data_IF_759426330267
#
_entry.id   IF_759426330267
#
_cell.length_a   1.000
_cell.length_b   1.000
_cell.length_c   1.000
_cell.angle_alpha   90.00
_cell.angle_beta   90.00
_cell.angle_gamma   90.00
#
_symmetry.space_group_name_H-M   'P 1'
#
loop_
_entity.id
_entity.type
_entity.pdbx_description
1 polymer ?
#
# COMPACT_ATOMS: atom_id res chain seq x y z
N UNK A 1 -22.31 -18.87 1.34
CA UNK A 1 -21.12 -19.74 1.57
C UNK A 1 -20.35 -18.47 1.69
N UNK A 2 -20.16 -18.06 3.18
CA UNK A 2 -19.03 -17.06 3.56
C UNK A 2 -17.91 -17.34 2.87
N UNK A 3 -16.83 -16.77 2.06
CA UNK A 3 -16.07 -16.80 1.94
C UNK A 3 -14.34 -16.67 3.44
N UNK A 4 -14.37 -17.23 3.81
CA UNK A 4 -13.31 -16.87 4.92
C UNK A 4 -12.14 -15.83 4.38
N UNK A 5 -12.46 -14.72 5.03
CA UNK A 5 -11.46 -13.98 4.63
C UNK A 5 -9.97 -14.67 5.24
N UNK A 6 -9.22 -14.87 4.63
CA UNK A 6 -7.86 -14.71 4.91
C UNK A 6 -7.64 -13.99 5.44
N UNK A 7 -7.62 -13.71 7.10
CA UNK A 7 -7.02 -12.34 7.73
C UNK A 7 -5.75 -12.61 8.32
N UNK A 8 -5.11 -14.17 7.94
CA UNK A 8 -3.92 -14.08 8.66
C UNK A 8 -2.39 -14.08 7.57
N UNK A 9 -2.52 -13.78 6.36
CA UNK A 9 -1.63 -13.86 5.98
C UNK A 9 -1.90 -12.22 4.35
N UNK A 10 -0.55 -11.74 5.01
CA UNK A 10 -1.11 -10.34 4.33
C UNK A 10 0.25 -10.24 2.77
N UNK A 11 0.33 -9.67 1.78
CA UNK A 11 1.21 -9.66 0.71
C UNK A 11 2.13 -8.02 0.98
N UNK A 12 3.31 -8.10 0.95
CA UNK A 12 3.82 -7.24 0.76
C UNK A 12 4.61 -7.04 -0.39
N UNK A 13 4.66 -5.53 -0.89
CA UNK A 13 5.34 -5.17 -1.91
C UNK A 13 5.71 -3.92 -2.13
N UNK A 14 6.32 -3.08 -3.28
CA UNK A 14 6.75 -1.74 -3.19
C UNK A 14 5.69 -1.01 -3.70
N UNK A 15 5.37 0.04 -2.46
CA UNK A 15 4.60 0.92 -2.98
C UNK A 15 4.99 2.38 -3.72
N UNK A 16 4.35 3.61 -4.07
CA UNK A 16 5.15 4.40 -4.71
C UNK A 16 5.88 5.29 -3.24
N UNK A 17 6.97 5.93 -3.93
CA UNK A 17 7.87 7.14 -2.84
C UNK A 17 8.51 6.15 -1.88
N UNK A 18 9.07 5.46 -2.35
CA UNK A 18 9.81 4.10 -1.07
C UNK A 18 9.08 3.56 -0.24
N UNK A 19 8.15 3.55 0.01
CA UNK A 19 7.10 3.05 0.66
C UNK A 19 6.81 1.49 0.35
N UNK A 20 6.69 0.83 1.78
CA UNK A 20 6.04 -1.02 1.31
C UNK A 20 4.42 -0.59 1.60
N UNK A 21 3.81 -1.65 0.64
CA UNK A 21 2.19 -1.82 0.92
C UNK A 21 2.33 -2.91 1.21
N UNK A 22 1.74 -3.44 2.90
CA UNK A 22 0.50 -4.44 3.34
C UNK A 22 -0.36 -4.70 2.79
N UNK A 23 -1.23 -5.48 2.14
CA UNK A 23 -2.37 -5.61 1.62
C UNK A 23 -2.67 -7.25 2.13
N UNK A 24 -4.06 -7.26 2.57
CA UNK A 24 -4.84 -8.89 3.08
C UNK A 24 -4.76 -9.67 1.80
N UNK A 25 -4.07 -10.99 1.77
CA UNK A 25 -4.36 -11.53 0.63
C UNK A 25 -5.85 -11.58 -0.23
N UNK A 26 -6.81 -11.65 0.98
CA UNK A 26 -8.03 -11.72 0.60
C UNK A 26 -8.02 -10.21 -0.66
N UNK A 27 -7.75 -9.37 -0.30
CA UNK A 27 -7.85 -7.98 -0.83
C UNK A 27 -7.00 -8.10 -2.02
N UNK A 28 -5.89 -8.42 -1.84
CA UNK A 28 -4.50 -8.47 -2.95
C UNK A 28 -5.49 -9.14 -4.26
N UNK A 29 -6.30 -10.17 -3.98
CA UNK A 29 -6.89 -11.00 -5.03
C UNK A 29 -8.07 -10.29 -5.74
N UNK A 30 -8.78 -9.16 -5.31
CA UNK A 30 -9.64 -8.12 -5.41
C UNK A 30 -9.19 -7.34 -5.87
N UNK A 31 -8.20 -7.02 -6.14
CA UNK A 31 -7.64 -5.32 -6.38
C UNK A 31 -7.31 -5.33 -7.42
N UNK A 32 -7.57 -6.42 -8.27
CA UNK A 32 -6.75 -6.56 -9.71
C UNK A 32 -7.94 -5.77 -10.98
N UNK A 33 -9.26 -5.43 -10.21
CA UNK A 33 -9.76 -5.25 -11.06
C UNK A 33 -10.45 -3.96 -11.49
N UNK A 34 -10.37 -2.74 -10.28
CA UNK A 34 -11.21 -1.31 -10.19
C UNK A 34 -9.99 0.08 -10.25
N UNK A 35 -9.07 -0.33 -9.48
CA UNK A 35 -8.31 1.37 -8.50
C UNK A 35 -7.44 1.57 -9.34
N UNK A 36 -6.56 0.72 -10.54
CA UNK A 36 -5.65 1.37 -11.15
C UNK A 36 -6.07 1.47 -12.71
N UNK A 37 -7.14 0.53 -13.07
CA UNK A 37 -7.56 0.51 -14.66
C UNK A 37 -8.03 1.63 -15.02
N UNK A 38 -8.75 2.32 -14.10
CA UNK A 38 -9.01 3.76 -14.77
C UNK A 38 -8.24 4.98 -14.80
N UNK A 39 -6.81 4.99 -14.34
CA UNK A 39 -6.12 6.35 -14.62
C UNK A 39 -4.71 5.63 -15.66
N UNK A 40 -4.59 4.26 -15.61
CA UNK A 40 -3.77 4.50 -16.75
C UNK A 40 -3.69 3.99 -18.12
N UNK A 41 -2.82 4.02 -19.32
CA UNK A 41 -3.29 3.38 -20.42
C UNK A 41 -2.64 2.07 -19.96
N UNK A 42 -3.54 1.03 -21.00
CA UNK A 42 -3.53 -0.23 -20.64
C UNK A 42 -2.53 -1.26 -20.62
N UNK A 43 -1.21 -0.57 -21.79
CA UNK A 43 0.60 -0.91 -21.05
C UNK A 43 1.46 -0.25 -20.05
N UNK A 44 0.89 1.04 -19.94
CA UNK A 44 1.63 1.57 -18.31
C UNK A 44 1.09 0.15 -17.41
N UNK A 45 -0.11 0.18 -17.28
CA UNK A 45 -1.00 -0.69 -16.43
C UNK A 45 -0.36 -2.00 -16.52
N UNK A 46 -0.13 -2.71 -17.07
CA UNK A 46 0.84 -4.14 -17.01
C UNK A 46 2.05 -3.90 -17.00
N UNK A 47 3.03 -3.19 -17.16
CA UNK A 47 4.17 -3.25 -16.65
C UNK A 47 3.76 -2.88 -15.04
N UNK A 48 3.60 -2.01 -14.59
CA UNK A 48 2.99 -1.28 -13.64
C UNK A 48 2.64 -2.73 -12.77
N UNK A 49 1.91 -3.62 -12.69
CA UNK A 49 1.18 -4.18 -12.40
C UNK A 49 2.56 -5.82 -12.48
N UNK A 50 2.84 -6.37 -13.29
CA UNK A 50 4.00 -7.06 -13.79
C UNK A 50 5.25 -6.98 -12.30
N UNK A 51 5.26 -5.31 -12.71
CA UNK A 51 6.66 -5.15 -11.34
C UNK A 51 6.07 -4.95 -10.22
N UNK A 52 4.97 -4.93 -9.61
CA UNK A 52 4.26 -5.11 -8.08
C UNK A 52 4.19 -6.13 -7.70
N UNK A 53 4.13 -7.40 -8.66
CA UNK A 53 3.70 -8.75 -8.42
C UNK A 53 5.37 -9.39 -8.58
N UNK A 54 5.95 -9.05 -9.26
CA UNK A 54 7.59 -9.67 -9.43
C UNK A 54 8.23 -8.67 -7.71
N UNK A 55 7.61 -8.19 -7.04
CA UNK A 55 8.02 -7.67 -5.89
C UNK A 55 7.48 -8.06 -4.18
N UNK A 56 5.98 -8.91 -5.11
CA UNK A 56 5.30 -9.04 -4.01
C UNK A 56 5.73 -10.50 -3.07
N UNK A 57 5.60 -10.67 -1.64
CA UNK A 57 6.07 -11.45 -1.10
C UNK A 57 4.89 -11.53 -0.10
N UNK A 58 4.50 -13.22 -0.12
CA UNK A 58 3.28 -13.34 1.03
C UNK A 58 3.99 -13.78 2.71
N UNK A 59 3.40 -13.01 3.34
CA UNK A 59 4.20 -12.62 4.76
C UNK A 59 2.60 -13.31 6.20
N UNK A 60 2.99 -14.16 6.21
CA UNK A 60 1.76 -15.06 7.43
C UNK A 60 2.16 -14.62 8.87
N UNK A 61 1.02 -13.65 9.29
CA UNK A 61 0.86 -13.39 10.48
C UNK A 61 1.16 -14.41 11.79
N UNK A 62 2.23 -14.20 12.89
CA UNK A 62 2.61 -14.60 13.42
C UNK A 62 1.23 -15.00 14.64
N UNK A 63 1.39 -15.97 15.81
CA UNK A 63 0.80 -15.98 16.69
C UNK A 63 0.36 -14.97 18.07
N UNK A 64 1.45 -13.91 17.47
CA UNK A 64 1.51 -12.58 18.61
C UNK A 64 1.28 -11.28 17.25
N UNK A 65 0.50 -11.48 16.03
CA UNK A 65 -0.11 -10.46 15.57
C UNK A 65 1.14 -10.08 14.53
N UNK A 66 2.41 -10.47 14.27
CA UNK A 66 3.59 -9.49 13.79
C UNK A 66 3.71 -9.96 12.86
N UNK A 67 4.57 -9.69 11.54
CA UNK A 67 4.86 -10.06 10.63
C UNK A 67 5.85 -9.58 10.00
N UNK A 68 6.79 -10.61 9.37
CA UNK A 68 8.35 -10.49 9.06
C UNK A 68 8.68 -10.61 7.68
N UNK A 69 8.79 -8.93 7.52
CA UNK A 69 8.79 -8.12 5.91
C UNK A 69 10.56 -8.75 5.66
N UNK A 70 10.43 -9.48 4.06
CA UNK A 70 11.62 -9.81 3.67
C UNK A 70 12.72 -8.33 3.81
N UNK A 71 13.99 -8.76 4.20
CA UNK A 71 14.98 -7.73 4.21
C UNK A 71 15.46 -6.64 2.98
N UNK A 72 15.17 -7.42 1.58
CA UNK A 72 14.95 -6.97 0.32
C UNK A 72 14.17 -5.63 0.26
N UNK A 73 13.09 -5.54 0.85
CA UNK A 73 12.46 -4.42 0.93
C UNK A 73 12.58 -3.87 2.02
N UNK A 74 12.45 -4.05 2.67
CA UNK A 74 13.11 -3.17 3.94
C UNK A 74 14.57 -2.32 3.55
N UNK A 75 15.30 -2.84 2.68
CA UNK A 75 16.78 -2.09 2.31
C UNK A 75 15.67 -1.54 0.87
N UNK A 76 14.89 -1.97 0.18
CA UNK A 76 14.61 -0.97 -0.72
C UNK A 76 13.47 0.34 -0.40
N UNK A 77 12.90 0.32 0.99
CA UNK A 77 12.49 1.24 1.42
C UNK A 77 12.91 1.94 2.20
N UNK A 78 14.51 1.72 2.52
CA UNK A 78 15.14 2.42 3.42
C UNK A 78 15.19 2.99 4.72
N UNK A 79 14.26 1.30 5.36
CA UNK A 79 13.63 1.16 6.96
C UNK A 79 15.00 0.01 7.65
N UNK A 80 15.29 1.00 8.44
CA UNK A 80 16.25 -0.04 9.23
C UNK A 80 15.72 -0.64 10.75
N UNK A 81 15.74 0.50 10.98
CA UNK A 81 15.03 0.22 12.95
C UNK A 81 13.22 0.63 13.60
N UNK A 82 13.17 1.68 12.81
CA UNK A 82 11.65 2.11 12.75
C UNK A 82 10.94 2.85 11.75
N UNK A 83 9.68 2.42 11.79
CA UNK A 83 8.79 2.45 10.68
C UNK A 83 7.51 3.67 11.39
N UNK A 84 7.04 4.34 9.96
CA UNK A 84 5.97 4.43 10.40
C UNK A 84 4.62 3.82 9.83
N UNK A 85 3.57 3.60 10.49
CA UNK A 85 2.63 2.78 10.07
C UNK A 85 1.19 4.12 9.18
N UNK A 86 1.02 3.84 8.06
CA UNK A 86 -0.07 4.70 7.82
C UNK A 86 -1.28 3.56 7.02
N UNK A 87 -2.45 4.09 7.36
CA UNK A 87 -3.65 3.31 7.23
C UNK A 87 -4.15 4.39 5.80
N UNK A 88 -4.50 3.22 4.59
CA UNK A 88 -4.68 4.34 3.19
C UNK A 88 -5.46 2.64 2.52
N UNK A 89 -6.99 3.29 2.04
CA UNK A 89 -7.87 2.40 1.44
C UNK A 89 -8.00 1.00 1.79
N UNK A 90 -8.13 0.86 3.20
CA UNK A 90 -7.82 -0.87 3.30
C UNK A 90 -6.88 -1.54 3.05
N UNK A 91 -5.53 -0.92 2.86
CA UNK A 91 -4.26 -1.86 2.92
C UNK A 91 -3.61 -0.26 4.03
N UNK A 92 -2.28 -1.12 3.97
CA UNK A 92 -1.17 -0.41 4.90
C UNK A 92 -0.05 -0.03 4.28
N UNK A 93 0.52 0.92 4.46
CA UNK A 93 2.10 1.65 3.57
C UNK A 93 2.88 1.42 5.05
N UNK A 94 3.87 0.92 4.82
CA UNK A 94 5.09 1.38 5.82
C UNK A 94 5.98 2.27 5.36
N UNK A 95 6.60 3.14 6.11
CA UNK A 95 7.80 3.98 5.77
C UNK A 95 8.93 3.60 6.69
N UNK A 96 9.88 4.62 6.23
CA UNK A 96 11.28 4.70 7.30
C UNK A 96 10.23 6.42 7.27
N UNK A 97 10.02 7.14 8.83
CA UNK A 97 9.73 7.87 9.11
C UNK A 97 10.17 9.45 9.10
N UNK A 98 11.37 10.07 8.19
CA UNK A 98 11.76 11.20 7.46
C UNK A 98 11.06 11.35 6.28
N UNK A 99 11.18 10.16 5.70
CA UNK A 99 10.74 9.89 4.07
C UNK A 99 9.06 9.71 4.54
N UNK A 100 8.40 9.73 5.44
CA UNK A 100 7.22 9.65 5.55
C UNK A 100 6.76 11.13 5.48
N UNK A 101 7.46 11.88 6.50
CA UNK A 101 7.27 13.33 6.52
C UNK A 101 7.45 13.88 5.58
N UNK A 102 8.59 13.91 4.66
CA UNK A 102 8.79 15.09 3.65
C UNK A 102 7.49 14.15 2.69
N UNK A 103 7.30 13.15 1.99
CA UNK A 103 5.73 12.80 1.17
C UNK A 103 4.82 13.85 2.05
N UNK A 104 4.86 13.75 3.22
CA UNK A 104 3.43 14.70 3.57
C UNK A 104 3.48 16.15 3.70
N UNK A 105 4.89 16.22 3.39
CA UNK A 105 5.26 18.49 3.04
C UNK A 105 4.50 18.65 1.84
N UNK A 106 5.31 17.24 0.81
CA UNK A 106 4.75 17.28 -0.82
C UNK A 106 3.57 17.35 -0.76
N UNK A 107 2.31 17.04 -0.11
CA UNK A 107 1.13 16.62 -0.06
C UNK A 107 0.35 18.61 0.32
N UNK A 108 0.24 19.32 -0.40
CA UNK A 108 -0.28 20.16 -0.25
C UNK A 108 -1.68 20.13 -0.18
N UNK A 109 -2.22 19.62 1.18
CA UNK A 109 -3.54 19.37 1.70
C UNK A 109 -4.04 20.35 2.40
N UNK A 110 -5.18 21.06 2.09
CA UNK A 110 -6.29 22.08 2.92
C UNK A 110 -7.11 21.19 2.96
N UNK A 111 -7.60 20.85 3.99
CA UNK A 111 -8.85 20.10 4.39
C UNK A 111 -10.43 20.74 4.31
N UNK A 112 -10.09 22.07 4.30
CA UNK A 112 -11.21 23.09 3.40
C UNK A 112 -11.36 23.29 1.84
N UNK A 113 -9.98 23.06 1.77
CA UNK A 113 -10.45 23.07 -0.19
C UNK A 113 -10.82 21.78 -0.57
N UNK A 114 -10.81 20.82 -0.13
CA UNK A 114 -11.14 19.26 -0.23
C UNK A 114 -12.78 19.63 0.15
N UNK A 115 -12.86 19.99 1.09
CA UNK A 115 -14.74 20.13 1.76
C UNK A 115 -14.97 20.98 0.46
N UNK A 116 -14.74 21.90 0.09
CA UNK A 116 -15.38 22.65 -0.69
C UNK A 116 -15.58 21.81 -2.48
N UNK A 117 -14.32 21.50 -2.64
CA UNK A 117 -14.50 20.72 -4.18
C UNK A 117 -15.62 18.87 -3.82
N UNK A 118 -15.55 18.53 -2.33
CA UNK A 118 -16.71 17.59 -2.33
C UNK A 118 -18.03 18.09 -2.37
N UNK A 119 -18.28 19.49 -1.64
CA UNK A 119 -20.00 19.95 -1.82
C UNK A 119 -20.31 20.86 -2.97
N UNK A 120 -19.24 20.80 -3.99
CA UNK A 120 -19.64 21.47 -5.06
C UNK A 120 -19.64 20.69 -6.17
N UNK A 121 -19.73 19.33 -5.88
CA UNK A 121 -19.80 18.12 -6.72
C UNK A 121 -21.29 17.24 -6.15
N UNK A 122 -22.30 17.47 -5.86
CA UNK A 122 -23.79 17.31 -5.49
C UNK A 122 -24.79 18.61 -5.56
#
# INVERSE_FOLDING_TARGET
MIQEIDNKTLVATKGSNLCLLLIPLSKWNMSLDNDFLNVMSDGDYGEMMQALHSWSITCPIDNQHRVRIPGELLEWAGIEKKVTIAGVRGKMEIWEPESFKDHLRQIDYDPHDVAKQLFSRI
#
